data_IF_234195248808
#
_entry.id   IF_234195248808
#
_cell.length_a   1.000
_cell.length_b   1.000
_cell.length_c   1.000
_cell.angle_alpha   90.00
_cell.angle_beta   90.00
_cell.angle_gamma   90.00
#
_symmetry.space_group_name_H-M   'P 1'
#
loop_
_entity.id
_entity.type
_entity.pdbx_description
1 polymer ?
#
# COMPACT_ATOMS: atom_id res chain seq x y z
N UNK A 1 14.55 -6.09 12.53
CA UNK A 1 14.24 -7.25 11.78
C UNK A 1 12.77 -6.92 11.30
N UNK A 2 12.23 -5.85 9.79
CA UNK A 2 10.96 -6.19 9.52
C UNK A 2 11.05 -7.32 8.12
N UNK A 3 9.94 -8.12 8.38
CA UNK A 3 9.59 -8.76 7.23
C UNK A 3 7.97 -9.04 7.30
N UNK A 4 7.19 -8.47 6.45
CA UNK A 4 5.81 -8.75 6.47
C UNK A 4 5.60 -9.79 4.82
N UNK A 5 5.97 -10.92 4.68
CA UNK A 5 4.55 -11.36 4.27
C UNK A 5 4.66 -11.55 2.57
N UNK A 6 5.90 -11.75 1.84
CA UNK A 6 5.75 -12.38 0.70
C UNK A 6 5.39 -13.62 0.64
N UNK A 7 4.57 -14.60 0.46
CA UNK A 7 3.62 -15.79 1.21
C UNK A 7 2.45 -15.44 1.40
N UNK A 8 1.55 -16.16 0.36
CA UNK A 8 0.27 -16.69 -0.12
C UNK A 8 0.10 -17.62 -1.09
N UNK A 9 1.07 -17.82 -2.40
CA UNK A 9 0.47 -18.24 -3.45
C UNK A 9 2.11 -18.22 -4.40
N UNK A 10 2.51 -19.27 -4.30
CA UNK A 10 4.05 -20.43 -4.86
C UNK A 10 5.00 -19.12 -5.60
N UNK A 11 6.22 -19.68 -5.42
CA UNK A 11 7.52 -19.33 -5.32
C UNK A 11 7.88 -18.18 -4.82
N UNK A 12 7.49 -17.60 -3.60
CA UNK A 12 8.09 -16.62 -2.75
C UNK A 12 9.03 -15.84 -2.57
N UNK A 13 10.25 -16.13 -3.58
CA UNK A 13 11.22 -15.98 -3.11
C UNK A 13 11.97 -14.57 -4.18
N UNK A 14 11.22 -14.87 -5.49
CA UNK A 14 12.08 -14.09 -6.32
C UNK A 14 11.04 -12.88 -6.80
N UNK A 15 9.72 -13.41 -6.81
CA UNK A 15 8.89 -11.87 -6.69
C UNK A 15 9.59 -10.86 -5.92
N UNK A 16 9.36 -10.96 -4.38
CA UNK A 16 9.70 -9.82 -3.94
C UNK A 16 11.00 -9.63 -3.71
N UNK A 17 11.97 -10.44 -4.17
CA UNK A 17 13.59 -9.56 -4.39
C UNK A 17 13.65 -8.74 -5.58
N UNK A 18 12.59 -8.80 -6.61
CA UNK A 18 12.66 -8.28 -7.67
C UNK A 18 11.84 -6.94 -7.14
N UNK A 19 10.59 -6.79 -6.43
CA UNK A 19 10.17 -5.98 -6.01
C UNK A 19 11.14 -5.06 -5.18
N UNK A 20 12.17 -5.50 -4.09
CA UNK A 20 12.66 -4.78 -3.39
C UNK A 20 14.19 -4.07 -4.26
N UNK A 21 14.42 -4.51 -5.49
CA UNK A 21 15.35 -3.87 -6.29
C UNK A 21 14.78 -3.00 -7.38
N UNK A 22 13.68 -2.55 -7.32
CA UNK A 22 13.19 -1.75 -7.66
C UNK A 22 13.10 -0.55 -6.57
N UNK A 23 13.45 1.00 -7.31
CA UNK A 23 13.69 1.90 -6.68
C UNK A 23 12.70 2.72 -5.98
N UNK A 24 11.52 2.53 -7.07
CA UNK A 24 10.26 3.01 -7.07
C UNK A 24 9.39 2.05 -5.81
N UNK A 25 8.78 3.31 -5.10
CA UNK A 25 7.85 2.55 -3.68
C UNK A 25 6.66 1.35 -4.92
N UNK A 26 6.68 0.62 -4.40
CA UNK A 26 5.13 -0.45 -5.05
C UNK A 26 4.93 -1.32 -3.75
N UNK A 27 3.22 -1.21 -3.86
CA UNK A 27 2.55 -1.15 -3.01
C UNK A 27 1.23 -2.25 -3.88
N UNK A 28 0.61 -2.53 -2.90
CA UNK A 28 -0.57 -3.23 -4.01
C UNK A 28 -2.34 -3.18 -2.46
N UNK A 29 -2.86 -2.33 -3.62
CA UNK A 29 -3.84 -2.26 -2.65
C UNK A 29 -5.35 -3.65 -3.09
N UNK A 30 -6.17 -3.38 -1.88
CA UNK A 30 -7.75 -4.17 -2.28
C UNK A 30 -8.86 -3.60 -3.27
N UNK A 31 -9.98 -3.32 -3.46
CA UNK A 31 -10.90 -3.03 -3.84
C UNK A 31 -11.28 -1.95 -2.49
N UNK A 32 -11.12 -2.03 -1.73
CA UNK A 32 -11.25 -1.06 -0.47
C UNK A 32 -10.76 -0.12 -0.27
N UNK A 33 -9.24 -0.39 -1.55
CA UNK A 33 -8.11 0.70 -0.95
C UNK A 33 -7.46 0.77 0.37
N UNK A 34 -6.95 -0.52 0.60
CA UNK A 34 -6.50 -1.11 1.85
C UNK A 34 -5.05 -1.91 1.07
N UNK A 35 -3.83 -1.58 1.13
CA UNK A 35 -2.73 -1.77 1.49
C UNK A 35 -2.82 -3.06 1.97
N UNK A 36 -2.57 -4.34 1.24
CA UNK A 36 -2.95 -5.43 1.50
C UNK A 36 -1.53 -6.36 2.10
N UNK A 37 -0.89 -6.66 0.81
CA UNK A 37 0.34 -7.87 0.91
C UNK A 37 1.38 -7.17 0.43
N UNK A 38 1.72 -6.26 0.16
CA UNK A 38 3.41 -5.57 -0.55
C UNK A 38 3.40 -4.45 -0.31
N UNK A 39 4.25 -4.15 0.62
CA UNK A 39 4.58 -2.61 0.57
C UNK A 39 6.70 -2.54 0.97
N UNK A 40 7.11 -2.27 -0.37
CA UNK A 40 8.55 -2.76 -0.47
C UNK A 40 9.52 -1.72 -0.09
N UNK A 41 10.66 -2.29 0.19
CA UNK A 41 11.45 -1.13 1.07
C UNK A 41 11.59 0.16 0.71
N UNK A 42 11.67 0.35 -0.87
CA UNK A 42 11.39 1.53 -1.23
C UNK A 42 9.98 2.81 -1.23
N UNK A 43 9.08 1.75 -1.13
CA UNK A 43 7.96 2.43 -0.40
C UNK A 43 8.21 2.49 1.26
N UNK A 44 8.89 2.02 1.81
CA UNK A 44 9.29 2.35 3.31
C UNK A 44 10.16 3.95 3.26
N UNK A 45 11.17 3.64 2.54
CA UNK A 45 12.07 4.73 2.58
C UNK A 45 11.40 5.89 1.94
N UNK A 46 10.34 6.18 0.94
CA UNK A 46 10.01 6.98 0.47
C UNK A 46 9.02 7.55 1.55
N UNK A 47 8.16 7.15 2.00
CA UNK A 47 7.21 7.11 2.59
C UNK A 47 7.22 7.47 4.07
N UNK A 48 8.56 6.90 4.48
CA UNK A 48 8.95 6.54 5.83
C UNK A 48 7.91 5.67 6.89
N UNK A 49 6.98 5.38 6.36
CA UNK A 49 6.03 4.32 7.18
C UNK A 49 6.83 2.55 6.92
N UNK A 50 6.79 1.82 7.84
CA UNK A 50 6.76 0.29 7.70
C UNK A 50 5.91 -0.33 7.06
N UNK A 51 5.81 -1.60 6.61
CA UNK A 51 4.86 -2.08 5.58
C UNK A 51 4.01 -2.90 6.79
N UNK A 52 5.20 -2.87 8.26
CA UNK A 52 3.76 -3.58 9.36
C UNK A 52 2.52 -2.19 9.61
N UNK A 53 3.29 -1.31 9.78
CA UNK A 53 2.49 0.39 9.66
C UNK A 53 1.41 0.35 8.58
N UNK A 54 2.01 -0.28 7.33
CA UNK A 54 1.29 0.14 6.45
C UNK A 54 0.11 -0.68 5.39
N UNK A 55 0.82 -1.90 5.96
CA UNK A 55 -0.46 -2.86 5.60
C UNK A 55 -2.04 -3.09 6.38
N UNK A 56 -3.01 -3.42 5.98
CA UNK A 56 -3.99 -2.77 6.33
C UNK A 56 -4.57 -1.61 6.63
N UNK A 57 -3.87 -0.57 6.60
CA UNK A 57 -4.38 0.89 6.48
C UNK A 57 -5.06 1.43 5.03
N UNK A 58 -5.39 2.11 4.93
CA UNK A 58 -6.09 2.72 3.66
C UNK A 58 -4.73 3.72 2.92
N UNK A 59 -4.70 3.41 1.69
CA UNK A 59 -3.62 4.22 0.97
C UNK A 59 -3.46 5.34 0.97
N UNK A 60 -4.72 6.32 1.25
CA UNK A 60 -4.32 7.32 1.51
C UNK A 60 -4.11 8.14 2.89
N UNK A 61 -4.53 7.47 3.51
CA UNK A 61 -3.70 7.85 5.08
C UNK A 61 -1.92 7.55 4.96
N UNK A 62 -1.77 6.65 4.36
CA UNK A 62 0.16 6.51 4.24
C UNK A 62 0.36 7.37 3.29
N UNK A 63 0.25 7.45 2.02
CA UNK A 63 0.46 7.79 0.84
C UNK A 63 0.14 9.94 0.59
N UNK A 64 -0.96 10.10 1.33
CA UNK A 64 -1.69 11.19 1.19
C UNK A 64 -1.65 11.90 -0.14
N UNK A 65 -1.67 11.01 -1.45
CA UNK A 65 -1.34 11.31 -3.08
C UNK A 65 -2.77 11.11 -3.95
N UNK A 66 -2.75 12.14 -4.48
CA UNK A 66 -3.80 12.37 -5.70
C UNK A 66 -4.57 10.81 -6.40
N UNK A 67 -3.36 10.21 -6.69
CA UNK A 67 -3.83 8.80 -7.14
C UNK A 67 -4.33 7.98 -6.44
N UNK A 68 -4.05 7.71 -5.03
CA UNK A 68 -5.21 7.05 -4.23
C UNK A 68 -5.99 7.87 -3.31
N UNK A 69 -6.98 8.52 -4.13
CA UNK A 69 -8.41 9.33 -3.33
C UNK A 69 -8.86 8.45 -2.47
N UNK A 70 -9.01 9.38 -1.26
CA UNK A 70 -10.20 9.04 -0.03
C UNK A 70 -11.39 8.51 -0.88
N UNK A 71 -11.84 7.62 0.17
CA UNK A 71 -13.41 7.04 -0.21
C UNK A 71 -14.62 8.32 -0.24
N UNK A 72 -14.46 8.55 -1.09
CA UNK A 72 -15.92 9.30 -1.09
C UNK A 72 -17.11 8.44 -0.35
N UNK A 73 -17.37 8.88 0.99
CA UNK A 73 -18.40 8.00 1.59
C UNK A 73 -19.52 8.59 0.91
N UNK A 74 -20.44 7.49 0.74
CA UNK A 74 -22.25 7.60 -0.06
C UNK A 74 -23.13 8.12 0.82
N UNK A 75 -22.40 8.87 1.47
CA UNK A 75 -23.50 9.71 2.55
C UNK A 75 -23.14 10.89 2.71
N UNK A 76 -21.64 11.65 2.54
CA UNK A 76 -22.06 12.92 2.61
C UNK A 76 -22.46 13.33 0.81
N UNK A 77 -24.07 13.86 0.86
CA UNK A 77 -24.77 14.72 0.78
C UNK A 77 -24.05 16.53 0.56
N UNK A 78 -22.81 16.18 -0.40
CA UNK A 78 -22.66 17.91 -0.65
C UNK A 78 -24.06 18.19 -1.13
N UNK A 79 -24.64 19.55 -0.46
CA UNK A 79 -25.61 19.75 -1.27
C UNK A 79 -25.19 20.71 -2.14
N UNK A 80 -26.74 20.11 -3.36
CA UNK A 80 -26.54 20.77 -4.47
C UNK A 80 -26.38 22.04 -3.85
N UNK A 81 -25.77 23.34 -5.30
CA UNK A 81 -25.65 24.49 -5.32
C UNK A 81 -25.51 24.82 -6.61
#
# INVERSE_FOLDING_TARGET
MAMPLCDKFRNANLCCQVLDSIADGVFVVDRDRRIISTFNQAAERITGFSAEQAIGQCCFDILRSFSCPAKENSSLQIGKG
#
